data_IF_651541422466
#
_entry.id   IF_651541422466
#
_cell.length_a   1.000
_cell.length_b   1.000
_cell.length_c   1.000
_cell.angle_alpha   90.00
_cell.angle_beta   90.00
_cell.angle_gamma   90.00
#
_symmetry.space_group_name_H-M   'P 1'
#
loop_
_entity.id
_entity.type
_entity.pdbx_description
1 polymer ?
#
# COMPACT_ATOMS: atom_id res chain seq x y z
N UNK A 1 -13.95 9.71 4.19
CA UNK A 1 -14.58 8.77 3.82
C UNK A 1 -13.61 8.03 3.07
N UNK A 2 -14.26 6.25 3.38
CA UNK A 2 -13.35 5.51 2.67
C UNK A 2 -13.74 5.09 0.76
N UNK A 3 -12.76 4.26 0.43
CA UNK A 3 -12.67 4.40 -0.93
C UNK A 3 -12.90 3.23 -1.16
N UNK A 4 -13.74 3.02 -2.06
CA UNK A 4 -14.05 1.05 -2.43
C UNK A 4 -13.91 0.95 -4.06
N UNK A 5 -13.17 0.19 -4.37
CA UNK A 5 -12.87 0.13 -5.80
C UNK A 5 -13.25 -1.50 -6.18
N UNK A 6 -13.61 -1.90 -7.24
CA UNK A 6 -13.82 -3.23 -7.47
C UNK A 6 -13.67 -3.78 -8.75
N UNK A 7 -13.28 -5.29 -9.01
CA UNK A 7 -13.42 -6.18 -10.44
C UNK A 7 -14.70 -6.50 -10.24
N UNK A 8 -14.99 -7.23 -11.47
CA UNK A 8 -16.13 -8.58 -11.55
C UNK A 8 -16.38 -9.04 -10.86
N UNK A 9 -15.16 -9.75 -9.96
CA UNK A 9 -15.09 -10.51 -9.12
C UNK A 9 -14.71 -10.33 -7.91
N UNK A 10 -13.89 -9.21 -7.19
CA UNK A 10 -13.56 -8.83 -5.85
C UNK A 10 -13.44 -7.24 -6.14
N UNK A 11 -13.89 -7.11 -4.73
CA UNK A 11 -13.77 -5.58 -4.22
C UNK A 11 -12.84 -5.20 -2.94
N UNK A 12 -12.19 -3.67 -2.87
CA UNK A 12 -11.00 -3.87 -2.38
C UNK A 12 -11.84 -2.33 -1.50
N UNK A 13 -11.68 -2.24 -0.13
CA UNK A 13 -12.14 -1.09 0.20
C UNK A 13 -10.52 -0.89 1.04
N UNK A 14 -10.91 0.47 0.92
CA UNK A 14 -9.15 1.31 1.90
C UNK A 14 -10.10 2.36 2.75
N UNK A 15 -9.93 2.26 4.10
CA UNK A 15 -10.74 3.06 5.29
C UNK A 15 -10.09 3.96 5.61
N UNK A 16 -11.04 4.99 5.46
CA UNK A 16 -11.09 6.48 6.01
C UNK A 16 -9.33 6.64 6.65
N UNK A 17 -9.48 5.87 7.94
CA UNK A 17 -8.04 6.05 8.65
C UNK A 17 -7.25 5.51 8.15
N UNK A 18 -7.10 4.82 7.34
CA UNK A 18 -5.94 4.31 6.49
C UNK A 18 -5.81 6.00 5.48
N UNK A 19 -6.40 6.24 4.86
CA UNK A 19 -6.60 7.22 3.57
C UNK A 19 -5.78 8.70 4.44
N UNK A 20 -6.31 8.96 5.82
CA UNK A 20 -5.92 9.97 6.85
C UNK A 20 -4.40 10.24 7.08
N UNK A 21 -4.75 8.80 7.48
CA UNK A 21 -2.81 8.33 7.97
C UNK A 21 -1.91 8.97 6.73
N UNK A 22 -2.34 8.29 5.71
CA UNK A 22 -0.97 8.23 4.54
C UNK A 22 -1.04 9.82 4.05
N UNK A 23 -2.52 10.51 3.84
CA UNK A 23 -2.27 11.89 3.48
C UNK A 23 -1.21 12.71 4.10
N UNK A 24 -1.61 12.85 5.61
CA UNK A 24 -0.06 14.03 6.03
C UNK A 24 1.13 13.61 5.99
N UNK A 25 1.50 12.54 4.91
CA UNK A 25 2.64 12.44 4.01
C UNK A 25 2.84 12.85 2.95
N UNK A 26 1.70 13.34 2.36
CA UNK A 26 1.62 13.64 1.04
C UNK A 26 2.13 15.11 1.15
N UNK A 27 3.33 15.34 0.48
CA UNK A 27 4.14 16.70 0.95
C UNK A 27 3.56 17.76 -0.21
N UNK A 28 3.74 18.99 -0.60
CA UNK A 28 3.92 19.90 -1.76
C UNK A 28 5.24 20.80 -1.51
N UNK A 29 6.03 20.36 -0.38
CA UNK A 29 7.82 21.19 -1.10
C UNK A 29 8.70 20.35 -1.32
N UNK A 30 9.13 20.51 -2.50
CA UNK A 30 10.03 20.66 -3.24
C UNK A 30 11.50 19.55 -2.49
N UNK A 31 11.43 19.70 -1.41
CA UNK A 31 12.39 19.08 -0.58
C UNK A 31 11.71 17.82 0.48
N UNK A 32 11.18 17.75 -0.09
CA UNK A 32 10.12 16.21 0.67
C UNK A 32 11.03 15.20 0.65
N UNK A 33 10.82 14.14 1.02
CA UNK A 33 10.93 12.94 1.08
C UNK A 33 9.99 11.85 0.97
N UNK A 34 10.10 10.90 -0.02
CA UNK A 34 8.79 9.87 -0.04
C UNK A 34 8.87 9.28 1.28
N UNK A 35 7.49 9.01 1.55
CA UNK A 35 7.30 8.45 2.95
C UNK A 35 6.47 6.92 2.41
N UNK A 36 6.54 6.12 3.03
CA UNK A 36 6.11 4.62 2.85
C UNK A 36 5.51 3.96 4.30
N UNK A 37 5.20 2.57 3.96
CA UNK A 37 4.62 1.87 4.73
C UNK A 37 4.07 0.56 4.69
N UNK A 38 3.66 -0.45 5.51
CA UNK A 38 2.54 -1.58 5.31
C UNK A 38 1.17 -1.32 4.92
N UNK A 39 0.57 -1.95 4.36
CA UNK A 39 -1.01 -1.90 4.38
C UNK A 39 -1.14 -3.31 4.84
N UNK A 40 -2.30 -2.87 5.71
CA UNK A 40 -2.41 -4.43 6.97
C UNK A 40 -4.15 -4.32 6.96
N UNK A 41 -4.72 -5.77 6.14
CA UNK A 41 -6.76 -5.76 6.18
C UNK A 41 -6.73 -7.26 6.35
N UNK A 42 -7.99 -7.13 6.17
CA UNK A 42 -8.45 -8.37 6.30
C UNK A 42 -9.36 -8.88 5.14
N UNK A 43 -9.50 -10.31 4.48
CA UNK A 43 -10.73 -10.77 3.67
C UNK A 43 -12.10 -11.11 4.31
N UNK A 44 -12.83 -10.86 3.73
CA UNK A 44 -14.90 -10.91 4.27
C UNK A 44 -14.54 -12.56 4.22
N UNK A 45 -14.81 -12.93 4.87
CA UNK A 45 -15.51 -14.61 5.20
C UNK A 45 -16.43 -14.89 4.11
N UNK A 46 -17.79 -14.14 3.66
CA UNK A 46 -18.72 -14.31 2.74
C UNK A 46 -18.42 -13.12 1.42
N UNK A 47 -17.54 -12.95 1.35
CA UNK A 47 -17.47 -11.94 -0.03
C UNK A 47 -16.11 -11.61 -0.52
N UNK A 48 -15.56 -11.87 -2.19
CA UNK A 48 -14.60 -11.82 -2.18
C UNK A 48 -14.33 -9.89 -2.26
N UNK A 49 -14.04 -9.79 -0.94
CA UNK A 49 -13.65 -8.60 -0.24
C UNK A 49 -12.71 -7.95 0.48
N UNK A 50 -11.83 -7.05 -0.09
CA UNK A 50 -10.88 -7.12 0.67
C UNK A 50 -10.84 -5.96 1.57
N UNK A 51 -10.94 -5.54 3.12
CA UNK A 51 -10.63 -4.14 3.55
C UNK A 51 -9.79 -4.12 4.28
N UNK A 52 -8.60 -3.24 3.78
CA UNK A 52 -7.58 -2.66 4.64
C UNK A 52 -7.84 -1.34 5.43
N UNK A 53 -7.63 -1.89 6.53
CA UNK A 53 -8.26 -1.02 7.60
C UNK A 53 -6.89 -0.28 8.86
N UNK A 54 -5.50 -0.89 8.65
CA UNK A 54 -4.67 -0.30 9.27
C UNK A 54 -3.44 -0.12 8.13
N UNK A 55 -2.70 1.42 8.27
CA UNK A 55 -1.17 1.46 7.55
C UNK A 55 -0.53 1.68 8.48
N UNK A 56 0.98 1.23 8.54
CA UNK A 56 1.97 1.62 9.40
C UNK A 56 2.46 3.04 8.97
N UNK A 57 3.48 3.87 9.46
CA UNK A 57 3.43 5.14 9.17
C UNK A 57 5.48 5.08 8.99
N UNK A 58 5.51 5.91 8.40
CA UNK A 58 7.22 5.69 7.75
C UNK A 58 8.28 5.51 9.47
N UNK A 59 8.99 5.08 9.75
CA UNK A 59 9.71 4.89 10.92
C UNK A 59 10.96 5.70 10.53
N UNK A 60 11.39 5.83 11.71
CA UNK A 60 12.96 6.46 12.06
C UNK A 60 14.16 5.96 11.25
N UNK A 61 14.23 4.78 11.37
CA UNK A 61 15.12 3.95 10.44
C UNK A 61 14.59 3.13 9.09
N UNK A 62 14.15 4.11 8.38
CA UNK A 62 13.51 4.16 7.08
C UNK A 62 14.63 5.05 6.44
N UNK A 63 14.66 4.76 4.94
CA UNK A 63 15.65 5.38 4.07
C UNK A 63 14.78 6.34 3.30
N UNK A 64 13.96 7.39 3.54
CA UNK A 64 13.71 8.43 3.18
C UNK A 64 14.44 9.80 1.91
N UNK A 65 14.21 9.30 1.21
CA UNK A 65 14.59 10.21 -0.24
C UNK A 65 13.55 11.37 -1.06
N UNK A 66 13.70 11.95 -1.95
CA UNK A 66 13.03 12.85 -2.47
C UNK A 66 12.04 11.93 -3.63
N UNK A 67 13.01 10.53 -4.01
CA UNK A 67 12.53 10.03 -5.09
C UNK A 67 12.56 8.41 -4.83
N UNK A 68 12.75 8.52 -3.45
CA UNK A 68 12.48 6.78 -3.22
C UNK A 68 13.14 6.50 -1.65
N UNK A 69 11.66 5.57 -1.21
CA UNK A 69 11.41 5.22 0.17
C UNK A 69 12.33 3.65 -0.11
N UNK A 70 12.61 3.09 1.14
CA UNK A 70 13.25 2.01 1.21
C UNK A 70 12.73 1.60 3.05
N UNK A 71 11.97 0.37 3.21
CA UNK A 71 11.39 0.32 4.18
C UNK A 71 12.62 -0.66 5.06
N UNK A 72 13.05 -0.13 6.02
CA UNK A 72 14.00 -0.51 7.05
C UNK A 72 13.98 -1.21 8.45
N UNK A 73 12.98 -0.51 8.81
CA UNK A 73 12.55 -0.61 10.35
C UNK A 73 11.41 -1.47 10.68
N UNK A 74 12.43 -1.95 11.65
CA UNK A 74 11.82 -3.71 11.94
C UNK A 74 10.60 -3.39 12.47
N UNK A 75 9.71 -1.85 13.15
CA UNK A 75 8.84 -1.43 13.85
C UNK A 75 7.37 -1.86 12.44
N UNK A 76 7.77 -2.09 11.23
CA UNK A 76 6.52 -2.48 10.65
C UNK A 76 5.84 -3.82 10.70
N UNK A 77 7.35 -4.52 10.78
CA UNK A 77 6.89 -6.23 11.22
C UNK A 77 6.31 -6.15 13.04
N UNK A 78 6.93 -5.24 13.54
CA UNK A 78 6.26 -5.44 14.33
C UNK A 78 4.84 -4.97 15.09
N UNK A 79 4.55 -3.88 13.94
CA UNK A 79 3.12 -3.45 14.30
C UNK A 79 2.28 -4.47 13.65
N UNK A 80 2.92 -4.98 12.54
CA UNK A 80 2.04 -6.19 11.93
C UNK A 80 1.19 -7.41 12.58
N UNK A 81 2.61 -7.84 13.58
CA UNK A 81 2.24 -8.64 14.37
C UNK A 81 1.50 -8.49 15.66
N UNK A 82 1.63 -6.84 16.23
CA UNK A 82 0.55 -6.81 17.09
C UNK A 82 -0.87 -6.64 16.50
N UNK A 83 -0.80 -6.25 15.17
CA UNK A 83 -2.30 -6.46 14.65
C UNK A 83 -2.69 -7.84 14.60
N UNK A 84 -1.56 -8.89 13.96
CA UNK A 84 -2.23 -10.26 13.88
C UNK A 84 -2.31 -11.01 15.32
N UNK A 85 -1.74 -10.83 16.36
CA UNK A 85 -1.82 -11.70 17.09
C UNK A 85 -3.58 -10.66 18.52
N UNK A 86 -3.45 -9.54 18.26
CA UNK A 86 -4.59 -9.05 19.00
C UNK A 86 -5.90 -8.84 18.54
N UNK A 87 -5.51 -9.34 17.11
CA UNK A 87 -7.37 -10.05 16.52
C UNK A 87 -7.31 -11.93 16.00
N UNK A 88 -6.50 -11.96 17.13
CA UNK A 88 -6.63 -13.84 16.52
C UNK A 88 -6.28 -14.27 15.24
N UNK A 89 -5.34 -13.68 14.81
CA UNK A 89 -4.91 -13.94 12.79
C UNK A 89 -5.57 -13.36 11.92
N UNK A 90 -6.94 -12.71 12.12
CA UNK A 90 -7.75 -12.42 11.41
C UNK A 90 -6.70 -11.17 10.33
N UNK A 91 -5.75 -10.52 10.65
CA UNK A 91 -5.23 -9.16 10.11
C UNK A 91 -3.98 -9.73 9.50
N UNK A 92 -4.21 -9.68 7.92
CA UNK A 92 -2.80 -10.30 7.31
C UNK A 92 -2.22 -8.91 6.80
N UNK A 93 -1.03 -8.94 6.16
CA UNK A 93 -0.34 -8.19 5.18
C UNK A 93 -0.53 -8.29 4.16
N UNK A 94 -1.45 -6.93 3.29
CA UNK A 94 -1.68 -6.86 2.05
C UNK A 94 -0.88 -6.27 0.99
N UNK A 95 0.20 -5.31 1.53
CA UNK A 95 1.16 -5.12 0.43
C UNK A 95 1.69 -3.69 1.18
N UNK A 96 2.22 -2.65 0.43
CA UNK A 96 2.98 -1.61 0.70
C UNK A 96 1.91 -0.07 0.09
N UNK A 97 2.11 1.12 0.52
CA UNK A 97 2.07 2.62 0.16
C UNK A 97 3.21 3.19 0.30
N UNK A 98 3.42 4.04 -0.54
CA UNK A 98 4.43 4.87 -0.70
C UNK A 98 3.95 6.16 -1.23
N UNK A 99 4.19 7.25 -0.73
CA UNK A 99 4.16 9.03 -1.64
C UNK A 99 4.91 9.31 -2.95
N UNK A 100 4.52 9.68 -4.06
CA UNK A 100 4.96 10.03 -5.20
C UNK A 100 4.89 11.97 -4.94
N UNK A 101 6.17 12.69 -5.06
CA UNK A 101 6.04 14.28 -5.77
C UNK A 101 5.30 14.65 -6.81
N UNK A 102 5.05 13.80 -7.52
CA UNK A 102 3.94 13.67 -8.93
C UNK A 102 2.75 13.92 -8.81
N UNK A 103 1.91 14.59 -9.45
CA UNK A 103 0.39 14.96 -8.90
C UNK A 103 0.06 13.77 -9.49
N UNK A 104 0.39 12.93 -10.49
CA UNK A 104 -0.33 11.97 -10.78
C UNK A 104 0.44 10.48 -11.22
N UNK A 105 0.59 9.59 -9.88
CA UNK A 105 1.71 8.77 -9.54
C UNK A 105 1.74 7.84 -10.57
N UNK A 106 2.56 7.66 -10.70
CA UNK A 106 3.06 6.22 -11.70
C UNK A 106 3.93 5.69 -10.35
N UNK A 107 4.35 4.23 -10.76
CA UNK A 107 5.25 3.05 -10.58
C UNK A 107 6.77 3.50 -11.06
N UNK A 108 7.56 3.41 -10.83
CA UNK A 108 8.74 3.52 -11.08
C UNK A 108 9.32 2.15 -11.95
N UNK A 109 10.37 1.87 -12.21
CA UNK A 109 11.04 0.85 -12.54
C UNK A 109 11.74 0.52 -11.07
N UNK A 110 12.06 1.04 -10.02
CA UNK A 110 12.65 0.57 -8.75
C UNK A 110 11.25 0.21 -8.24
N UNK A 111 10.13 0.55 -8.23
CA UNK A 111 8.90 0.00 -7.21
C UNK A 111 8.73 -0.95 -7.99
N UNK A 112 8.50 -1.66 -9.12
CA UNK A 112 8.30 -3.20 -10.04
C UNK A 112 9.16 -3.79 -9.50
N UNK A 113 10.67 -3.28 -9.33
CA UNK A 113 11.78 -4.47 -9.21
C UNK A 113 11.23 -4.87 -7.29
N UNK A 114 10.87 -3.83 -7.05
CA UNK A 114 10.71 -4.34 -5.40
C UNK A 114 9.35 -4.89 -5.64
N UNK A 115 8.63 -4.76 -5.96
CA UNK A 115 6.66 -5.58 -5.91
C UNK A 115 7.37 -6.72 -6.42
N UNK A 116 8.07 -7.49 -7.59
CA UNK A 116 8.19 -8.75 -8.21
C UNK A 116 9.17 -9.97 -6.79
N UNK A 117 10.19 -8.53 -6.16
CA UNK A 117 10.64 -9.27 -4.80
C UNK A 117 9.32 -9.89 -3.68
N UNK A 118 8.92 -8.84 -3.51
CA UNK A 118 7.58 -8.96 -2.42
C UNK A 118 7.00 -10.20 -2.98
N UNK A 119 6.55 -10.15 -3.97
CA UNK A 119 5.48 -11.45 -4.60
C UNK A 119 6.15 -12.47 -5.15
N UNK A 120 7.85 -12.62 -4.95
CA UNK A 120 9.13 -13.78 -5.36
C UNK A 120 9.03 -14.12 -3.88
N UNK A 121 8.68 -13.58 -2.62
CA UNK A 121 8.75 -14.44 -1.31
C UNK A 121 7.79 -15.09 -0.98
N UNK A 122 6.82 -15.24 -1.08
CA UNK A 122 5.59 -16.27 -0.91
C UNK A 122 5.11 -17.09 -2.28
N UNK A 123 5.91 -17.09 -3.23
CA UNK A 123 5.11 -17.56 -4.44
C UNK A 123 4.35 -19.25 -4.34
N UNK A 124 4.52 -19.63 -3.47
CA UNK A 124 3.62 -21.18 -3.11
C UNK A 124 2.18 -20.62 -2.41
N UNK A 125 2.23 -19.29 -1.87
CA UNK A 125 0.65 -18.80 -1.51
C UNK A 125 -0.31 -18.12 -2.54
N UNK A 126 0.40 -18.57 -3.77
CA UNK A 126 -0.21 -17.73 -5.25
C UNK A 126 -1.14 -16.53 -5.19
N UNK A 127 -0.61 -15.39 -3.99
CA UNK A 127 -0.98 -14.25 -3.52
C UNK A 127 -0.59 -13.27 -4.22
N UNK A 128 -1.72 -12.21 -4.73
CA UNK A 128 -1.31 -10.79 -4.90
C UNK A 128 -1.23 -9.95 -3.63
N UNK A 129 -0.48 -9.12 -4.02
CA UNK A 129 -0.02 -8.07 -2.98
C UNK A 129 -0.64 -6.34 -3.82
N UNK A 130 -1.26 -5.69 -2.89
CA UNK A 130 -1.41 -4.02 -3.60
C UNK A 130 -0.81 -3.11 -3.32
N UNK A 131 -0.22 -2.33 -3.92
CA UNK A 131 0.61 -0.97 -3.66
C UNK A 131 -0.09 0.35 -3.90
N UNK A 132 -0.59 1.15 -2.92
CA UNK A 132 -0.88 1.99 -3.50
C UNK A 132 0.31 3.52 -3.14
N UNK A 133 0.41 3.97 -4.13
CA UNK A 133 1.18 5.47 -4.33
C UNK A 133 -0.14 6.47 -4.73
N UNK A 134 0.28 7.33 -3.96
CA UNK A 134 -0.70 8.87 -3.07
C UNK A 134 1.06 10.11 -3.65
N UNK A 135 0.14 10.23 -4.93
CA UNK A 135 0.55 12.08 -5.61
C UNK A 135 0.44 13.04 -4.77
N UNK A 136 0.62 14.45 -5.04
CA UNK A 136 0.16 15.48 -4.53
C UNK A 136 -1.61 15.82 -5.29
N UNK A 137 -2.30 15.09 -6.30
CA UNK A 137 -3.31 15.51 -6.44
C UNK A 137 -4.28 14.33 -6.53
N UNK A 138 -3.75 12.94 -6.74
CA UNK A 138 -4.54 11.63 -6.88
C UNK A 138 -3.67 10.61 -6.04
N UNK A 139 -3.97 9.41 -6.14
CA UNK A 139 -4.14 8.16 -5.05
C UNK A 139 -4.07 6.80 -7.04
N UNK A 140 -3.48 5.86 -6.49
CA UNK A 140 -3.74 4.81 -7.60
C UNK A 140 -3.05 3.91 -6.80
N UNK A 141 -3.88 2.57 -6.93
CA UNK A 141 -3.89 1.37 -6.51
C UNK A 141 -3.48 0.63 -7.79
N UNK A 142 -1.97 -0.06 -7.21
CA UNK A 142 -2.29 -1.47 -8.25
C UNK A 142 -1.96 -2.74 -7.29
N UNK A 143 -2.34 -3.89 -8.10
CA UNK A 143 -2.38 -5.28 -7.68
C UNK A 143 -1.16 -5.63 -8.07
N UNK A 144 -0.13 -6.55 -8.13
CA UNK A 144 0.97 -7.08 -8.35
C UNK A 144 0.81 -8.65 -7.89
N UNK A 145 0.96 -9.69 -9.25
CA UNK A 145 1.25 -10.98 -8.57
C UNK A 145 2.84 -11.46 -9.21
N UNK A 146 3.11 -12.64 -9.21
CA UNK A 146 4.51 -13.25 -9.50
C UNK A 146 4.47 -13.87 -10.93
N UNK A 147 3.35 -13.85 -11.48
CA UNK A 147 2.69 -14.09 -12.60
C UNK A 147 3.06 -13.08 -13.67
N UNK A 148 2.29 -11.99 -13.39
CA UNK A 148 1.98 -10.78 -14.06
C UNK A 148 3.37 -9.97 -14.59
N UNK A 149 3.48 -10.22 -15.74
CA UNK A 149 4.38 -9.35 -16.17
C UNK A 149 4.52 -7.78 -16.13
N UNK A 150 3.01 -6.93 -15.79
CA UNK A 150 2.19 -5.75 -15.80
C UNK A 150 1.55 -5.65 -14.63
N UNK A 151 1.55 -4.71 -13.64
CA UNK A 151 0.54 -4.51 -12.69
C UNK A 151 -0.87 -4.31 -12.66
N UNK A 152 -1.50 -4.58 -12.48
CA UNK A 152 -2.81 -4.70 -12.66
C UNK A 152 -3.27 -3.55 -12.04
N UNK A 153 -3.95 -1.87 -12.63
CA UNK A 153 -4.60 -0.90 -12.10
C UNK A 153 -6.20 -0.90 -11.50
N UNK A 154 -6.31 -0.90 -10.17
CA UNK A 154 -7.70 -0.96 -10.08
C UNK A 154 -8.15 0.33 -9.25
N UNK A 155 -7.39 1.50 -8.74
CA UNK A 155 -7.98 3.21 -8.38
C UNK A 155 -6.94 3.72 -9.28
N UNK A 156 -7.62 4.70 -9.74
CA UNK A 156 -7.65 6.33 -9.68
C UNK A 156 -7.94 6.95 -9.75
N UNK A 157 -7.58 7.92 -8.58
CA UNK A 157 -8.40 8.77 -7.56
C UNK A 157 -8.09 10.11 -7.20
N UNK A 158 -8.99 11.02 -8.13
CA UNK A 158 -8.39 12.60 -7.61
C UNK A 158 -8.95 12.66 -6.36
N UNK A 159 -7.73 13.34 -5.73
CA UNK A 159 -8.14 13.98 -4.52
C UNK A 159 -8.40 15.46 -4.25
N UNK A 160 -9.65 15.80 -3.79
CA UNK A 160 -10.20 16.89 -3.43
C UNK A 160 -9.89 17.32 -2.68
N UNK A 161 -9.51 18.40 -2.66
CA UNK A 161 -8.45 19.37 -1.82
C UNK A 161 -9.77 20.25 -1.44
#
# INVERSE_FOLDING_TARGET
MDITTNTDKVAIKITHNVIERIIKYVRLSNQDCEAGGILIGRESVNEDYIIIEYATEPYPSDIRKKFKFIRKDKNHVLSYKRYYEKYNGIYAYIGEWHTHPESIPHYSQLDLSNWNRISCLNKEEDKSYFHLIIGTKSMRLWEHHHKFEVPKLWLDKVMIT
#
